data_IF_721061256935
#
_entry.id   IF_721061256935
#
_cell.length_a   1.000
_cell.length_b   1.000
_cell.length_c   1.000
_cell.angle_alpha   90.00
_cell.angle_beta   90.00
_cell.angle_gamma   90.00
#
_symmetry.space_group_name_H-M   'P 1'
#
loop_
_entity.id
_entity.type
_entity.pdbx_description
1 polymer ?
#
# COMPACT_ATOMS: atom_id res chain seq x y z
N UNK A 1 72.59 48.78 -17.61
CA UNK A 1 70.84 49.24 -17.20
C UNK A 1 69.79 48.54 -17.91
N UNK A 2 68.63 48.16 -17.69
CA UNK A 2 67.70 47.38 -18.12
C UNK A 2 66.29 48.37 -17.30
N UNK A 3 65.32 48.44 -18.42
CA UNK A 3 64.12 48.84 -18.16
C UNK A 3 63.08 48.17 -19.14
N UNK A 4 61.45 48.17 -18.50
CA UNK A 4 60.67 47.91 -19.33
C UNK A 4 59.73 48.74 -19.22
N UNK A 5 59.57 50.00 -20.60
CA UNK A 5 58.74 51.15 -19.93
C UNK A 5 57.46 50.93 -19.78
N UNK A 6 56.57 49.83 -20.73
CA UNK A 6 55.01 49.50 -19.85
C UNK A 6 54.82 49.36 -18.37
N UNK A 7 56.05 49.41 -17.73
CA UNK A 7 55.65 48.91 -16.53
C UNK A 7 56.27 49.40 -15.60
N UNK A 8 57.73 49.76 -15.87
CA UNK A 8 58.41 51.22 -15.20
C UNK A 8 59.26 52.03 -16.24
N UNK A 9 59.31 53.15 -15.77
CA UNK A 9 59.75 54.34 -16.20
C UNK A 9 61.88 54.11 -16.12
N UNK A 10 61.90 54.13 -15.02
CA UNK A 10 63.13 53.75 -14.37
C UNK A 10 64.02 53.33 -15.02
N UNK A 11 65.55 53.22 -15.14
CA UNK A 11 66.56 52.59 -15.34
C UNK A 11 67.03 51.40 -14.36
N UNK A 12 66.91 50.77 -14.21
CA UNK A 12 67.24 49.54 -13.60
C UNK A 12 68.85 49.16 -13.57
N UNK A 13 70.14 49.10 -12.57
CA UNK A 13 70.79 48.32 -12.83
C UNK A 13 70.92 46.74 -12.10
N UNK A 14 71.82 46.02 -12.98
CA UNK A 14 71.72 44.74 -12.37
C UNK A 14 73.39 44.84 -12.26
N UNK A 15 73.97 43.81 -11.32
CA UNK A 15 75.01 43.32 -11.57
C UNK A 15 75.82 41.84 -11.99
N UNK A 16 74.70 41.29 -12.37
CA UNK A 16 74.13 39.61 -12.59
C UNK A 16 73.98 40.44 -14.22
N UNK A 17 74.14 38.80 -15.05
CA UNK A 17 73.98 38.94 -16.24
C UNK A 17 72.14 38.68 -16.52
N UNK A 18 71.37 38.42 -15.63
CA UNK A 18 70.17 37.67 -15.37
C UNK A 18 69.07 38.88 -15.00
N UNK A 19 68.28 38.88 -15.14
CA UNK A 19 67.25 40.07 -14.38
C UNK A 19 65.71 39.10 -14.30
N UNK A 20 64.40 39.08 -13.77
CA UNK A 20 63.69 38.79 -13.03
C UNK A 20 62.17 39.67 -13.00
N UNK A 21 61.68 39.62 -13.43
CA UNK A 21 59.74 40.32 -13.39
C UNK A 21 59.31 38.72 -13.44
N UNK A 22 58.18 39.48 -12.21
CA UNK A 22 57.27 38.60 -11.89
C UNK A 22 56.21 38.96 -12.00
N UNK A 23 55.14 38.31 -12.40
CA UNK A 23 53.67 38.63 -12.51
C UNK A 23 53.55 39.74 -13.60
N UNK A 24 53.91 39.97 -15.01
CA UNK A 24 53.85 39.86 -16.45
C UNK A 24 52.03 39.89 -16.52
N UNK A 25 51.36 40.88 -17.09
CA UNK A 25 50.23 41.01 -17.39
C UNK A 25 50.50 40.85 -18.86
N UNK A 26 49.07 39.86 -19.69
CA UNK A 26 49.07 39.72 -20.95
C UNK A 26 49.48 40.76 -22.10
N UNK A 27 50.41 41.20 -22.97
CA UNK A 27 50.59 41.91 -23.95
C UNK A 27 51.80 42.41 -24.46
N UNK A 28 52.37 42.98 -25.07
CA UNK A 28 53.51 43.15 -25.71
C UNK A 28 54.51 44.12 -25.04
N UNK A 29 55.62 43.81 -24.29
CA UNK A 29 56.78 44.77 -23.66
C UNK A 29 57.78 44.74 -24.97
N UNK A 30 58.51 46.07 -24.82
CA UNK A 30 59.99 45.60 -25.32
C UNK A 30 61.11 45.99 -24.31
N UNK A 31 61.76 45.22 -24.35
CA UNK A 31 62.76 45.30 -23.11
C UNK A 31 63.74 46.34 -23.80
N UNK A 32 64.21 47.17 -22.80
CA UNK A 32 65.39 48.28 -23.44
C UNK A 32 66.98 48.07 -22.43
N UNK A 33 68.14 47.66 -23.49
CA UNK A 33 69.07 47.88 -22.51
C UNK A 33 70.35 48.60 -23.13
N UNK A 34 70.52 49.31 -22.07
CA UNK A 34 71.78 50.41 -22.07
C UNK A 34 73.02 49.79 -21.53
N UNK A 35 74.18 50.04 -22.58
CA UNK A 35 75.73 50.36 -21.43
C UNK A 35 75.70 51.67 -20.46
N UNK A 36 76.74 52.01 -19.72
CA UNK A 36 77.13 52.83 -19.08
C UNK A 36 77.78 53.65 -19.31
N UNK A 37 78.63 53.34 -20.64
CA UNK A 37 79.32 54.59 -21.66
C UNK A 37 79.15 54.82 -22.41
N UNK A 38 77.97 54.58 -23.29
CA UNK A 38 77.19 54.94 -24.19
C UNK A 38 76.09 55.23 -24.59
N UNK A 39 75.53 56.03 -25.22
CA UNK A 39 73.82 56.69 -25.57
C UNK A 39 73.28 55.39 -26.74
N UNK A 40 73.75 54.32 -26.70
CA UNK A 40 73.20 52.81 -27.41
C UNK A 40 72.55 52.04 -27.00
N UNK A 41 70.71 52.16 -26.92
CA UNK A 41 69.92 51.55 -26.27
C UNK A 41 69.51 49.96 -27.45
N UNK A 42 69.98 48.79 -26.81
CA UNK A 42 69.56 47.53 -27.39
C UNK A 42 67.81 47.11 -26.75
N UNK A 43 67.38 47.42 -28.17
CA UNK A 43 65.84 47.16 -27.80
C UNK A 43 65.09 45.16 -28.41
N UNK A 44 64.39 44.58 -27.40
CA UNK A 44 63.98 43.30 -27.81
C UNK A 44 62.50 43.20 -27.31
N UNK A 45 61.47 43.00 -28.22
CA UNK A 45 59.54 43.00 -28.11
C UNK A 45 59.45 41.26 -28.05
N UNK A 46 58.96 41.06 -26.65
CA UNK A 46 58.24 39.89 -26.49
C UNK A 46 56.64 40.36 -26.17
N UNK A 47 55.59 38.97 -26.30
CA UNK A 47 54.82 39.07 -25.99
C UNK A 47 54.52 37.92 -25.14
N UNK A 48 53.79 38.46 -23.95
CA UNK A 48 53.39 37.29 -22.76
C UNK A 48 51.94 37.21 -23.34
N UNK A 49 51.43 35.92 -23.57
CA UNK A 49 50.26 34.85 -24.20
C UNK A 49 49.29 35.29 -23.18
N UNK A 50 48.01 35.79 -23.51
CA UNK A 50 47.10 35.21 -22.72
C UNK A 50 46.65 34.00 -22.03
N UNK A 51 46.33 34.11 -20.48
CA UNK A 51 46.28 32.88 -20.27
C UNK A 51 45.20 32.16 -20.99
N UNK A 52 45.33 30.65 -20.85
CA UNK A 52 44.51 29.63 -21.71
C UNK A 52 43.01 29.70 -21.69
N UNK A 53 43.10 29.76 -20.16
CA UNK A 53 41.67 29.69 -19.84
C UNK A 53 40.51 30.98 -20.29
N UNK A 54 41.39 31.99 -20.69
CA UNK A 54 40.37 33.07 -20.88
C UNK A 54 40.18 33.24 -22.78
N UNK A 55 40.68 31.63 -23.56
CA UNK A 55 40.68 31.46 -24.93
C UNK A 55 39.33 31.12 -25.68
N UNK A 56 38.96 31.53 -26.12
CA UNK A 56 37.40 31.43 -27.05
C UNK A 56 36.86 29.80 -26.85
N UNK A 57 37.97 28.77 -27.01
CA UNK A 57 37.75 27.35 -26.48
C UNK A 57 37.37 27.15 -25.29
N UNK A 58 38.21 27.73 -24.36
CA UNK A 58 37.92 27.45 -23.02
C UNK A 58 36.22 28.03 -23.02
N UNK A 59 35.46 29.18 -23.13
CA UNK A 59 34.63 29.49 -22.99
C UNK A 59 32.87 28.67 -23.61
N UNK A 60 33.42 27.40 -24.96
CA UNK A 60 32.55 26.55 -25.41
C UNK A 60 32.99 25.47 -24.51
N UNK A 61 33.83 24.85 -23.83
CA UNK A 61 34.16 23.74 -22.88
C UNK A 61 33.68 23.77 -21.73
N UNK A 62 33.55 25.16 -20.89
CA UNK A 62 32.72 25.61 -19.94
C UNK A 62 31.31 25.41 -20.04
N UNK A 63 30.66 26.07 -21.31
CA UNK A 63 29.53 25.95 -21.88
C UNK A 63 29.01 24.33 -22.14
N UNK A 64 29.71 23.41 -22.64
CA UNK A 64 29.17 22.20 -22.70
C UNK A 64 29.05 21.56 -21.19
N UNK A 65 30.05 21.39 -20.53
CA UNK A 65 30.38 21.30 -19.24
C UNK A 65 29.22 21.90 -18.43
N UNK A 66 28.67 23.18 -18.62
CA UNK A 66 27.38 23.90 -17.77
C UNK A 66 26.14 23.14 -18.27
N UNK A 67 26.25 22.60 -19.25
CA UNK A 67 25.02 22.26 -20.30
C UNK A 67 25.14 20.85 -19.82
N UNK A 68 26.00 20.26 -19.74
CA UNK A 68 26.15 18.75 -19.13
C UNK A 68 25.60 18.25 -17.37
N UNK A 69 26.41 19.44 -16.75
CA UNK A 69 25.35 19.46 -15.56
C UNK A 69 24.33 19.42 -15.01
N UNK A 70 23.95 20.64 -16.26
CA UNK A 70 21.55 21.18 -16.36
C UNK A 70 21.48 19.74 -16.74
N UNK A 71 21.83 19.10 -17.75
CA UNK A 71 21.12 17.73 -18.72
C UNK A 71 21.30 16.88 -17.21
N UNK A 72 22.23 16.71 -16.89
CA UNK A 72 22.33 15.61 -15.21
C UNK A 72 21.17 15.73 -14.48
N UNK A 73 21.18 17.05 -13.83
CA UNK A 73 20.30 17.16 -13.20
C UNK A 73 18.56 17.07 -13.37
N UNK A 74 18.27 17.55 -14.78
CA UNK A 74 17.55 17.24 -15.10
C UNK A 74 16.73 16.24 -15.48
N UNK A 75 17.70 15.11 -15.43
CA UNK A 75 18.22 13.86 -15.84
C UNK A 75 17.41 13.03 -14.42
N UNK A 76 18.35 13.27 -13.32
CA UNK A 76 18.23 13.04 -11.87
C UNK A 76 17.09 13.27 -11.02
N UNK A 77 16.39 15.14 -11.54
CA UNK A 77 15.10 15.24 -10.99
C UNK A 77 14.05 14.37 -11.69
N UNK A 78 13.81 13.91 -12.98
CA UNK A 78 12.88 13.06 -14.38
C UNK A 78 13.10 11.95 -13.49
N UNK A 79 13.84 11.61 -13.11
CA UNK A 79 13.78 9.75 -12.39
C UNK A 79 12.99 9.63 -10.99
N UNK A 80 13.71 10.76 -10.19
CA UNK A 80 12.93 11.06 -8.84
C UNK A 80 11.07 10.93 -9.24
N UNK A 81 11.33 11.90 -10.29
CA UNK A 81 9.95 12.09 -10.55
C UNK A 81 9.26 11.05 -10.74
N UNK A 82 9.48 10.08 -11.65
CA UNK A 82 9.37 8.75 -12.07
C UNK A 82 8.94 7.61 -11.54
N UNK A 83 10.22 7.50 -10.19
CA UNK A 83 9.77 6.85 -8.79
C UNK A 83 8.86 7.52 -8.39
N UNK A 84 9.02 8.22 -7.50
CA UNK A 84 7.30 8.82 -7.29
C UNK A 84 6.25 8.41 -7.64
N UNK A 85 5.70 8.61 -8.57
CA UNK A 85 4.63 8.17 -9.72
C UNK A 85 4.52 6.77 -9.76
N UNK A 86 5.22 6.63 -9.68
CA UNK A 86 5.20 4.69 -9.69
C UNK A 86 4.47 4.26 -8.22
N UNK A 87 5.18 4.59 -7.46
CA UNK A 87 4.51 4.29 -6.29
C UNK A 87 3.48 5.21 -5.47
N UNK A 88 3.20 6.06 -5.88
CA UNK A 88 1.61 6.41 -5.80
C UNK A 88 0.54 5.42 -6.79
N UNK A 89 1.24 5.15 -8.47
CA UNK A 89 0.16 4.63 -8.96
C UNK A 89 -0.24 3.20 -7.96
N UNK A 90 1.35 2.56 -7.47
CA UNK A 90 1.09 1.49 -6.67
C UNK A 90 0.06 1.64 -5.91
N UNK A 91 0.07 2.28 -5.25
CA UNK A 91 -0.50 2.91 -3.86
C UNK A 91 -2.29 2.96 -4.09
N UNK A 92 -2.48 4.09 -5.11
CA UNK A 92 -4.07 4.44 -5.55
C UNK A 92 -4.49 2.72 -6.14
N UNK A 93 -3.36 1.65 -6.82
CA UNK A 93 -4.15 0.50 -7.28
C UNK A 93 -4.33 -0.36 -5.99
N UNK A 94 -3.79 -0.67 -5.11
CA UNK A 94 -3.70 -0.91 -3.89
C UNK A 94 -5.18 -1.10 -3.35
N UNK A 95 -5.10 0.05 -3.11
CA UNK A 95 -5.88 1.04 -2.40
C UNK A 95 -7.76 0.43 -2.83
N UNK A 96 -7.36 1.25 -3.99
CA UNK A 96 -8.60 0.38 -5.32
C UNK A 96 -9.19 -1.05 -4.77
N UNK A 97 -8.29 -2.25 -5.21
CA UNK A 97 -8.11 -3.11 -4.97
C UNK A 97 -8.70 -3.39 -3.33
N UNK A 98 -8.55 -3.20 -2.43
CA UNK A 98 -8.54 -3.21 -1.14
C UNK A 98 -10.16 -2.93 -1.14
N UNK A 99 -10.68 -1.59 -1.70
CA UNK A 99 -11.79 -1.23 -1.63
C UNK A 99 -12.95 -1.94 -2.01
N UNK A 100 -12.45 -2.53 -3.46
CA UNK A 100 -13.52 -3.27 -4.70
C UNK A 100 -13.80 -4.52 -3.48
N UNK A 101 -12.63 -5.15 -2.48
CA UNK A 101 -12.62 -6.37 -1.91
C UNK A 101 -13.52 -6.21 -0.58
N UNK A 102 -13.49 -4.75 -0.32
CA UNK A 102 -14.30 -4.60 0.93
C UNK A 102 -15.68 -4.40 0.73
N UNK A 103 -16.41 -3.92 -0.48
CA UNK A 103 -17.43 -3.45 -0.96
C UNK A 103 -18.24 -4.83 -1.34
N UNK A 104 -17.24 -6.39 -1.89
CA UNK A 104 -17.62 -7.43 -2.27
C UNK A 104 -18.03 -8.12 -1.01
N UNK A 105 -16.97 -7.85 0.17
CA UNK A 105 -17.51 -8.40 1.66
C UNK A 105 -18.99 -7.80 2.54
N UNK A 106 -18.49 -6.62 1.87
CA UNK A 106 -20.39 -5.81 2.21
C UNK A 106 -21.76 -6.64 1.47
N UNK A 107 -21.60 -6.54 0.60
CA UNK A 107 -22.29 -7.14 -0.96
C UNK A 107 -22.92 -8.83 -0.29
N UNK A 108 -22.15 -9.39 -0.18
CA UNK A 108 -22.31 -10.53 0.90
C UNK A 108 -22.94 -10.78 2.04
N UNK A 109 -22.61 -9.34 3.09
CA UNK A 109 -22.85 -9.46 4.43
C UNK A 109 -24.85 -8.71 3.65
N UNK A 110 -24.84 -7.79 3.10
CA UNK A 110 -26.30 -8.19 2.92
C UNK A 110 -26.93 -9.43 2.25
N UNK A 111 -26.20 -9.97 1.38
CA UNK A 111 -26.70 -11.55 1.29
C UNK A 111 -27.18 -12.53 2.29
N UNK A 112 -26.42 -12.56 3.45
CA UNK A 112 -26.63 -13.04 4.10
C UNK A 112 -27.56 -12.81 5.21
N UNK A 113 -27.26 -10.92 5.24
CA UNK A 113 -28.51 -10.59 6.14
C UNK A 113 -29.93 -10.79 6.00
N UNK A 114 -29.87 -10.83 4.41
CA UNK A 114 -31.25 -11.09 3.97
C UNK A 114 -32.07 -12.76 3.85
N UNK A 115 -30.86 -13.27 3.33
CA UNK A 115 -30.89 -14.99 3.78
C UNK A 115 -31.58 -15.40 5.72
N UNK A 116 -30.89 -14.49 6.29
CA UNK A 116 -31.10 -14.47 7.76
C UNK A 116 -33.07 -14.02 7.95
N UNK A 117 -33.15 -13.17 7.60
CA UNK A 117 -34.70 -12.18 7.55
C UNK A 117 -35.74 -12.77 6.43
N UNK A 118 -34.47 -13.60 5.50
CA UNK A 118 -35.99 -14.56 4.97
C UNK A 118 -36.54 -15.78 5.97
N UNK A 119 -35.56 -16.02 6.53
CA UNK A 119 -35.71 -17.40 7.72
C UNK A 119 -36.48 -17.45 9.08
N UNK A 120 -36.54 -16.02 9.43
CA UNK A 120 -37.03 -15.40 10.60
C UNK A 120 -38.84 -15.43 10.09
N UNK A 121 -38.71 -14.85 8.75
CA UNK A 121 -40.24 -14.69 8.36
C UNK A 121 -41.05 -15.95 8.29
N UNK A 122 -39.86 -16.78 7.71
CA UNK A 122 -40.85 -18.19 7.10
C UNK A 122 -41.05 -18.95 8.68
N UNK A 123 -40.43 -18.78 9.76
CA UNK A 123 -40.25 -19.23 11.02
C UNK A 123 -41.17 -18.58 11.60
N UNK A 124 -41.45 -17.38 11.79
CA UNK A 124 -42.66 -16.82 12.53
C UNK A 124 -44.21 -17.21 11.94
N UNK A 125 -43.96 -17.00 10.22
CA UNK A 125 -45.34 -17.39 9.23
C UNK A 125 -45.58 -19.41 10.30
N UNK A 126 -44.77 -20.01 10.27
CA UNK A 126 -44.76 -21.41 11.01
C UNK A 126 -45.50 -21.32 11.82
N UNK A 127 -45.07 -20.80 13.00
CA UNK A 127 -45.24 -20.85 14.47
C UNK A 127 -46.88 -20.22 14.61
N UNK A 128 -47.16 -18.70 13.43
CA UNK A 128 -48.39 -18.56 13.09
C UNK A 128 -49.25 -19.85 12.78
N UNK A 129 -49.36 -21.04 11.88
CA UNK A 129 -49.91 -21.77 11.49
C UNK A 129 -49.94 -22.68 12.54
N UNK A 130 -49.01 -23.07 13.09
CA UNK A 130 -49.01 -23.87 14.28
C UNK A 130 -49.94 -23.53 15.59
N UNK A 131 -50.31 -22.37 15.42
CA UNK A 131 -51.20 -21.80 16.53
C UNK A 131 -52.34 -21.70 15.70
N UNK A 132 -52.76 -21.26 14.88
CA UNK A 132 -53.90 -21.89 14.05
C UNK A 132 -55.04 -23.34 13.81
N UNK A 133 -53.91 -24.29 14.10
CA UNK A 133 -54.49 -25.86 14.24
C UNK A 133 -54.74 -25.88 15.63
N UNK A 134 -54.82 -24.85 16.92
CA UNK A 134 -55.47 -25.11 17.72
C UNK A 134 -56.59 -24.39 17.82
N UNK A 135 -57.12 -23.83 16.98
CA UNK A 135 -58.29 -24.13 16.60
C UNK A 135 -58.88 -24.38 15.27
N UNK A 136 -58.96 -25.62 15.47
CA UNK A 136 -59.33 -26.58 14.23
C UNK A 136 -60.72 -26.58 13.62
N UNK A 137 -61.33 -26.06 14.29
CA UNK A 137 -62.86 -25.36 13.98
C UNK A 137 -62.83 -24.21 12.79
N UNK A 138 -61.89 -23.64 13.26
CA UNK A 138 -62.35 -21.91 12.47
C UNK A 138 -61.56 -22.08 10.95
N UNK A 139 -61.07 -23.01 10.02
CA UNK A 139 -60.02 -23.13 9.57
C UNK A 139 -60.07 -23.80 8.46
N UNK A 140 -60.68 -24.21 7.34
CA UNK A 140 -60.80 -25.53 6.52
C UNK A 140 -58.78 -26.17 6.32
N UNK A 141 -59.08 -26.71 6.80
CA UNK A 141 -57.28 -28.06 7.37
C UNK A 141 -56.85 -27.91 6.10
N UNK A 142 -57.76 -28.03 4.60
CA UNK A 142 -56.64 -28.52 3.43
C UNK A 142 -56.19 -27.23 3.26
N UNK A 143 -56.17 -25.93 3.48
CA UNK A 143 -55.86 -24.33 3.32
C UNK A 143 -54.73 -24.47 4.31
N UNK A 144 -54.65 -24.72 5.58
CA UNK A 144 -53.31 -24.55 6.74
C UNK A 144 -52.15 -25.72 6.16
N UNK A 145 -52.82 -26.86 5.56
CA UNK A 145 -51.75 -27.61 4.95
C UNK A 145 -50.91 -27.27 3.81
N UNK A 146 -51.63 -26.54 3.37
CA UNK A 146 -51.39 -25.90 1.92
C UNK A 146 -49.98 -24.93 2.24
N UNK A 147 -50.52 -24.05 3.06
CA UNK A 147 -49.57 -23.43 3.76
C UNK A 147 -48.31 -23.63 3.88
N UNK A 148 -48.32 -24.90 5.30
CA UNK A 148 -47.24 -25.59 5.96
C UNK A 148 -46.29 -25.86 4.93
N UNK A 149 -47.55 -26.61 3.77
CA UNK A 149 -45.91 -27.21 2.82
C UNK A 149 -45.43 -26.62 1.83
N UNK A 150 -46.12 -25.09 1.60
CA UNK A 150 -45.19 -23.95 1.35
C UNK A 150 -44.21 -23.40 2.28
N UNK A 151 -44.19 -23.15 3.90
CA UNK A 151 -43.42 -23.23 4.55
C UNK A 151 -42.44 -24.00 4.64
N UNK A 152 -42.78 -25.37 4.44
CA UNK A 152 -41.50 -26.42 5.21
C UNK A 152 -40.86 -26.06 4.05
N UNK A 153 -41.11 -25.99 2.57
CA UNK A 153 -40.65 -26.13 1.18
C UNK A 153 -39.22 -25.00 1.02
N UNK A 154 -39.99 -23.67 1.98
CA UNK A 154 -39.34 -22.05 1.83
C UNK A 154 -38.49 -22.74 3.33
N UNK A 155 -38.20 -23.26 4.28
CA UNK A 155 -36.98 -23.92 5.47
C UNK A 155 -36.02 -24.67 4.71
N UNK A 156 -36.83 -25.83 3.83
CA UNK A 156 -35.45 -26.90 3.48
C UNK A 156 -34.67 -26.54 2.25
N UNK A 157 -34.95 -25.50 1.40
CA UNK A 157 -34.10 -24.34 0.74
C UNK A 157 -32.62 -23.57 1.14
N UNK A 158 -32.73 -23.47 2.41
CA UNK A 158 -32.05 -22.61 3.52
C UNK A 158 -31.06 -22.90 3.36
N UNK A 159 -30.37 -24.46 2.94
CA UNK A 159 -29.10 -25.09 3.62
C UNK A 159 -28.91 -24.81 1.96
N UNK A 160 -29.02 -25.15 0.68
CA UNK A 160 -28.44 -25.01 -0.51
C UNK A 160 -28.21 -23.50 -0.88
N UNK A 161 -29.33 -22.46 -0.58
CA UNK A 161 -29.37 -21.24 -0.15
C UNK A 161 -27.70 -20.77 0.14
N UNK A 162 -27.99 -21.06 1.22
CA UNK A 162 -26.69 -20.57 1.75
C UNK A 162 -25.15 -21.17 1.41
N UNK A 163 -25.24 -22.69 0.95
CA UNK A 163 -23.88 -23.28 0.34
C UNK A 163 -23.98 -22.26 -1.02
N UNK A 164 -24.75 -21.83 -1.54
CA UNK A 164 -24.81 -20.96 -2.76
C UNK A 164 -24.24 -20.06 -2.61
N UNK A 165 -24.78 -19.15 -1.69
CA UNK A 165 -24.28 -17.80 -1.06
C UNK A 165 -22.42 -17.94 -0.43
N UNK A 166 -21.87 -19.28 -0.31
CA UNK A 166 -20.85 -19.27 0.25
C UNK A 166 -19.92 -19.96 -1.03
N UNK A 167 -20.44 -20.33 -2.37
CA UNK A 167 -19.99 -21.02 -3.13
C UNK A 167 -19.63 -19.87 -3.92
N UNK A 168 -20.43 -18.82 -4.15
CA UNK A 168 -20.63 -17.35 -4.82
C UNK A 168 -19.15 -16.70 -4.00
N UNK A 169 -19.05 -16.72 -2.85
CA UNK A 169 -18.47 -16.29 -1.88
C UNK A 169 -16.93 -16.80 -2.52
N UNK A 170 -16.75 -17.61 -2.70
CA UNK A 170 -15.01 -18.36 -3.18
C UNK A 170 -14.92 -18.03 -4.56
N UNK A 171 -15.77 -17.20 -5.15
CA UNK A 171 -15.04 -16.83 -5.82
C UNK A 171 -14.76 -14.77 -5.95
N UNK A 172 -14.78 -14.48 -5.10
CA UNK A 172 -14.06 -13.30 -4.60
C UNK A 172 -13.33 -13.38 -3.70
N UNK A 173 -11.92 -13.84 -4.29
CA UNK A 173 -10.82 -14.53 -3.68
C UNK A 173 -10.10 -13.11 -2.51
N UNK A 174 -10.24 -12.93 -1.98
CA UNK A 174 -10.05 -11.91 -0.44
C UNK A 174 -10.70 -11.39 0.05
N UNK A 175 -10.91 -11.92 1.74
CA UNK A 175 -11.85 -11.37 2.55
C UNK A 175 -11.68 -12.34 3.74
N UNK A 176 -12.65 -12.26 4.72
CA UNK A 176 -12.43 -13.10 6.05
C UNK A 176 -12.61 -14.38 6.33
N UNK A 177 -13.67 -14.96 5.00
CA UNK A 177 -14.37 -16.63 5.08
C UNK A 177 -13.17 -17.38 4.21
N UNK A 178 -12.15 -16.86 3.19
CA UNK A 178 -11.14 -17.20 2.54
C UNK A 178 -9.91 -17.58 4.11
N UNK A 179 -9.82 -16.46 4.49
CA UNK A 179 -8.38 -16.83 5.84
C UNK A 179 -9.68 -17.77 6.86
N UNK A 180 -10.41 -17.82 6.58
CA UNK A 180 -11.30 -18.72 8.05
C UNK A 180 -11.26 -20.01 7.39
N UNK A 181 -10.88 -20.31 6.08
CA UNK A 181 -11.02 -21.85 5.43
C UNK A 181 -10.03 -21.94 5.45
N UNK A 182 -8.80 -20.96 4.84
CA UNK A 182 -7.32 -21.89 4.69
C UNK A 182 -6.41 -21.83 5.92
N UNK A 183 -7.13 -21.09 7.28
CA UNK A 183 -6.71 -21.43 8.66
C UNK A 183 -7.55 -22.40 9.62
N UNK A 184 -8.79 -22.68 9.12
CA UNK A 184 -9.45 -23.97 9.59
C UNK A 184 -9.95 -24.51 8.43
N UNK A 185 -9.37 -25.32 7.86
CA UNK A 185 -9.93 -26.46 6.44
C UNK A 185 -10.99 -27.66 6.73
N UNK A 186 -11.34 -27.48 8.30
CA UNK A 186 -11.55 -28.83 8.80
C UNK A 186 -13.43 -28.19 9.26
N UNK A 187 -13.85 -26.86 8.92
CA UNK A 187 -15.43 -26.30 9.14
C UNK A 187 -16.15 -26.71 8.34
N UNK A 188 -17.25 -27.35 8.78
CA UNK A 188 -18.48 -27.71 7.53
C UNK A 188 -18.98 -26.70 7.37
N UNK A 189 -19.81 -26.39 6.80
CA UNK A 189 -21.25 -25.41 6.08
C UNK A 189 -21.76 -25.04 7.76
N UNK A 190 -22.30 -25.51 8.29
CA UNK A 190 -23.13 -25.29 9.08
C UNK A 190 -22.25 -24.54 10.33
N UNK A 191 -20.98 -24.78 10.67
CA UNK A 191 -19.72 -24.22 11.09
C UNK A 191 -19.32 -22.60 10.60
N UNK A 192 -19.35 -22.71 9.08
CA UNK A 192 -18.73 -21.44 8.79
C UNK A 192 -20.27 -20.48 8.67
N UNK A 193 -21.56 -21.21 8.76
CA UNK A 193 -22.94 -20.14 8.78
C UNK A 193 -23.10 -19.76 10.62
N UNK A 194 -22.36 -20.45 11.47
CA UNK A 194 -22.50 -19.71 13.01
C UNK A 194 -21.37 -18.85 12.92
N UNK A 195 -19.99 -18.96 12.21
CA UNK A 195 -19.20 -17.77 12.45
C UNK A 195 -19.82 -16.42 11.53
N UNK A 196 -20.79 -16.71 11.05
CA UNK A 196 -20.98 -15.39 10.11
C UNK A 196 -22.12 -15.22 10.97
N UNK A 197 -23.09 -15.56 11.59
CA UNK A 197 -23.94 -15.12 12.75
C UNK A 197 -22.86 -14.66 13.74
N UNK A 198 -21.98 -15.09 14.27
CA UNK A 198 -21.03 -14.35 15.37
C UNK A 198 -20.29 -13.24 14.81
N UNK A 199 -19.71 -12.89 13.50
CA UNK A 199 -19.30 -11.68 13.20
C UNK A 199 -20.61 -10.48 13.42
N UNK A 200 -21.70 -11.40 12.95
CA UNK A 200 -22.55 -10.30 12.63
C UNK A 200 -22.89 -9.95 13.85
N UNK A 201 -22.05 -10.10 15.50
CA UNK A 201 -23.05 -9.73 16.48
C UNK A 201 -24.20 -10.32 17.01
N UNK A 202 -24.70 -11.39 16.68
CA UNK A 202 -25.91 -11.82 16.98
C UNK A 202 -25.62 -12.84 18.20
N UNK A 203 -26.61 -12.49 19.44
CA UNK A 203 -26.47 -13.19 20.73
C UNK A 203 -26.74 -14.21 20.24
N UNK A 204 -26.49 -15.09 21.71
CA UNK A 204 -27.31 -17.00 21.37
C UNK A 204 -28.29 -17.15 20.98
N UNK A 205 -29.38 -16.14 21.74
CA UNK A 205 -30.59 -16.38 22.12
C UNK A 205 -31.11 -15.95 20.26
N UNK A 206 -30.91 -14.93 19.36
CA UNK A 206 -30.97 -14.14 18.34
C UNK A 206 -30.75 -15.82 17.34
N UNK A 207 -29.42 -16.21 17.64
CA UNK A 207 -28.85 -17.01 16.55
C UNK A 207 -29.53 -18.53 16.81
N UNK A 208 -30.10 -18.67 18.18
CA UNK A 208 -30.94 -20.10 18.38
C UNK A 208 -32.22 -19.70 17.50
N UNK A 209 -32.48 -18.79 17.45
CA UNK A 209 -34.38 -18.31 16.72
C UNK A 209 -33.93 -18.66 15.01
N UNK A 210 -32.58 -18.41 14.43
CA UNK A 210 -32.01 -18.35 13.02
C UNK A 210 -31.77 -19.71 12.43
N UNK A 211 -31.18 -20.56 13.59
CA UNK A 211 -31.17 -21.94 13.65
C UNK A 211 -32.05 -23.05 13.40
N UNK A 212 -33.30 -22.30 14.30
CA UNK A 212 -34.55 -22.97 14.88
C UNK A 212 -34.07 -23.69 15.64
N UNK A 213 -32.86 -24.14 16.54
CA UNK A 213 -32.82 -24.70 17.93
C UNK A 213 -32.46 -24.57 19.15
N UNK A 214 -32.26 -25.02 20.09
CA UNK A 214 -31.89 -24.59 21.63
C UNK A 214 -30.97 -23.75 21.61
N UNK A 215 -31.57 -22.76 22.53
CA UNK A 215 -29.81 -21.62 22.96
C UNK A 215 -28.78 -23.20 23.48
N UNK A 216 -28.98 -23.77 24.17
CA UNK A 216 -28.23 -24.90 24.43
C UNK A 216 -27.52 -25.47 23.20
N UNK A 217 -28.31 -25.58 22.39
CA UNK A 217 -27.65 -26.30 21.35
C UNK A 217 -27.21 -25.38 20.52
N UNK A 218 -26.84 -23.89 20.20
CA UNK A 218 -26.41 -23.05 19.78
C UNK A 218 -25.02 -23.37 20.89
N UNK A 219 -25.24 -22.98 21.80
CA UNK A 219 -23.60 -23.40 22.82
C UNK A 219 -22.66 -24.57 22.79
N UNK A 220 -23.67 -25.49 22.45
CA UNK A 220 -22.73 -26.89 21.74
C UNK A 220 -21.87 -26.64 21.22
N UNK A 221 -22.57 -25.93 19.90
CA UNK A 221 -21.79 -25.45 18.61
C UNK A 221 -21.14 -24.76 18.71
N UNK A 222 -21.10 -23.58 19.54
CA UNK A 222 -19.90 -22.60 19.80
C UNK A 222 -18.46 -23.13 20.04
N UNK A 223 -18.96 -24.22 21.63
CA UNK A 223 -18.06 -25.14 22.05
C UNK A 223 -17.41 -26.05 21.07
N UNK A 224 -18.09 -26.49 20.36
CA UNK A 224 -17.61 -27.49 18.87
C UNK A 224 -16.50 -26.65 17.92
N UNK A 225 -17.27 -24.86 17.32
CA UNK A 225 -15.69 -24.43 16.73
C UNK A 225 -14.75 -24.18 17.58
N UNK A 226 -14.83 -23.56 19.02
CA UNK A 226 -13.48 -23.42 19.45
C UNK A 226 -12.64 -24.59 19.28
N UNK A 227 -12.81 -25.65 19.65
CA UNK A 227 -12.11 -26.82 19.85
C UNK A 227 -11.45 -26.94 18.30
N UNK A 228 -12.47 -27.07 16.94
CA UNK A 228 -12.14 -27.04 15.84
C UNK A 228 -10.93 -26.18 15.52
N UNK A 229 -11.06 -24.85 15.78
CA UNK A 229 -10.66 -23.52 15.76
C UNK A 229 -9.30 -23.42 16.94
N UNK A 230 -9.14 -24.72 17.82
CA UNK A 230 -7.78 -24.82 18.84
C UNK A 230 -8.00 -23.26 19.71
N UNK A 231 -8.67 -22.94 19.72
CA UNK A 231 -9.15 -21.04 20.98
C UNK A 231 -8.89 -21.80 22.30
N UNK A 232 -8.06 -21.22 22.82
CA UNK A 232 -8.37 -20.96 24.63
C UNK A 232 -9.66 -20.60 25.37
N UNK A 233 -10.36 -21.33 26.57
CA UNK A 233 -11.17 -20.77 26.88
C UNK A 233 -11.09 -19.37 27.56
N UNK A 234 -9.99 -18.82 27.70
CA UNK A 234 -10.48 -17.07 28.02
C UNK A 234 -10.68 -16.02 26.82
N UNK A 235 -10.69 -16.75 25.52
CA UNK A 235 -10.36 -16.36 24.27
C UNK A 235 -12.09 -15.93 23.86
N UNK A 236 -12.61 -14.84 24.07
CA UNK A 236 -14.37 -14.86 23.60
C UNK A 236 -14.38 -14.83 21.93
N UNK A 237 -14.82 -16.41 21.72
CA UNK A 237 -14.74 -16.14 20.17
C UNK A 237 -15.99 -15.18 19.64
N UNK A 238 -16.97 -14.53 20.07
CA UNK A 238 -17.41 -13.88 18.91
C UNK A 238 -16.52 -12.38 19.17
N UNK A 239 -15.55 -12.09 20.21
CA UNK A 239 -14.44 -10.90 19.36
C UNK A 239 -13.37 -11.34 18.74
N UNK A 240 -13.11 -12.51 18.54
CA UNK A 240 -11.84 -13.23 17.82
C UNK A 240 -12.51 -13.09 16.49
N UNK A 241 -13.85 -13.54 15.90
CA UNK A 241 -14.55 -13.72 14.17
C UNK A 241 -14.85 -12.58 14.12
N UNK A 242 -14.72 -11.67 14.89
CA UNK A 242 -14.86 -9.96 14.45
C UNK A 242 -13.28 -9.67 14.36
N UNK A 243 -12.32 -9.78 14.50
CA UNK A 243 -11.31 -9.46 14.58
C UNK A 243 -10.69 -9.53 12.89
N UNK A 244 -10.00 -8.90 12.61
CA UNK A 244 -9.41 -8.30 10.91
C UNK A 244 -8.40 -9.85 10.47
N UNK A 245 -7.80 -9.93 11.84
CA UNK A 245 -6.57 -10.92 11.73
C UNK A 245 -6.71 -11.80 12.92
N UNK A 246 -6.40 -13.28 11.71
CA UNK A 246 -6.29 -14.26 12.68
C UNK A 246 -4.82 -14.72 12.95
N UNK A 247 -4.01 -14.29 14.10
CA UNK A 247 -2.64 -13.87 14.06
C UNK A 247 -2.42 -15.59 14.46
N UNK A 248 -0.86 -15.89 14.14
CA UNK A 248 -0.58 -17.55 14.45
C UNK A 248 -0.04 -17.33 15.64
N UNK A 249 -0.10 -16.13 16.82
CA UNK A 249 0.42 -15.93 17.89
C UNK A 249 -0.74 -16.85 18.83
N UNK A 250 -1.61 -16.53 18.60
CA UNK A 250 -2.50 -17.27 19.19
C UNK A 250 -2.71 -18.98 19.84
N UNK A 251 -1.74 -19.76 18.74
CA UNK A 251 -1.53 -20.73 18.72
C UNK A 251 -0.19 -20.99 18.94
N UNK A 252 0.65 -20.37 19.25
CA UNK A 252 1.67 -20.12 20.15
C UNK A 252 2.15 -20.46 22.25
N UNK A 253 1.05 -19.97 22.35
CA UNK A 253 1.49 -19.14 23.82
C UNK A 253 1.04 -20.64 24.53
N UNK A 254 0.60 -21.62 24.56
CA UNK A 254 0.47 -22.85 24.89
C UNK A 254 1.14 -24.27 24.49
N UNK A 255 2.30 -24.26 24.17
CA UNK A 255 2.87 -24.99 24.02
C UNK A 255 4.24 -25.10 25.19
N UNK A 256 4.04 -23.94 26.28
CA UNK A 256 4.92 -23.85 27.42
C UNK A 256 3.77 -23.62 28.49
N UNK A 257 3.34 -24.42 29.36
CA UNK A 257 2.58 -23.76 30.74
C UNK A 257 1.34 -24.59 31.43
#
# INVERSE_FOLDING_TARGET
>A
FYRLPEIDENWHSTTQDNFSYLNLRWGTYTLQVRSEIGDKVAEISFNVGTPWYFSWLAFLIYSIVFAGMVYAGIRIFRFELAKQKQLLEYEINKNKLENELNYKDQELLFTMRYLIQKNEILTELKDEIDALKIDSSRYPVKFVKSMEKIIHEGLESQTEEWKNAINNLKLSEQGFFKKLIEFFPNLTPNDLKLCSYLRMNFSTKEIAKLLNVSTRGVEISRYRLRKKMKLAHDINLTEYLMSETFEQEDMAKKGNG
#
